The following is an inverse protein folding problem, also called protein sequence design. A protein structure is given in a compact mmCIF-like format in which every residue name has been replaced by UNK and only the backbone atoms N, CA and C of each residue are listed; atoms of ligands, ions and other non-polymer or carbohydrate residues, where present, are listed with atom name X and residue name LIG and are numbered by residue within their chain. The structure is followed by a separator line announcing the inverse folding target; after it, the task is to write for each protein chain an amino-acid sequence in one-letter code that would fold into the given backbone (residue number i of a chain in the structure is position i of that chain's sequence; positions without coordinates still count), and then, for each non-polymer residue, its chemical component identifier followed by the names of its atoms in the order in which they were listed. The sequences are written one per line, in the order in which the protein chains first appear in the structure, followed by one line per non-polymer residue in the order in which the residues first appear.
data_IF_387325369359
#
_entry.id   IF_387325369359
#
_cell.length_a   1.000
_cell.length_b   1.000
_cell.length_c   1.000
_cell.angle_alpha   90.00
_cell.angle_beta   90.00
_cell.angle_gamma   90.00
#
_symmetry.space_group_name_H-M   'P 1'
#
loop_
_entity.id
_entity.type
_entity.pdbx_description
1 polymer ?
#
# COMPACT_ATOMS: atom_id res chain seq x y z
N UNK A 1 7.56 -26.98 17.98
CA UNK A 1 7.22 -25.66 18.86
C UNK A 1 6.77 -24.46 17.78
N UNK A 2 5.39 -24.54 17.51
CA UNK A 2 4.36 -23.75 17.02
C UNK A 2 4.26 -22.44 17.51
N UNK A 3 5.39 -21.54 17.37
CA UNK A 3 5.66 -20.00 17.53
C UNK A 3 4.05 -19.36 16.92
N UNK A 4 3.08 -19.06 18.07
CA UNK A 4 2.17 -18.23 17.83
C UNK A 4 2.49 -16.96 16.96
N UNK A 5 2.84 -16.64 15.72
CA UNK A 5 2.34 -15.75 14.94
C UNK A 5 1.81 -14.62 15.67
N UNK A 6 2.15 -13.57 16.53
CA UNK A 6 1.55 -12.66 16.52
C UNK A 6 0.90 -11.48 15.15
N UNK A 7 -0.38 -11.69 15.13
CA UNK A 7 -1.13 -11.30 14.06
C UNK A 7 -1.36 -9.69 13.82
N UNK A 8 -0.30 -9.09 13.33
CA UNK A 8 -0.14 -8.10 13.13
C UNK A 8 -1.70 -7.39 12.89
N UNK A 9 -2.05 -6.05 12.43
CA UNK A 9 -2.87 -5.08 12.09
C UNK A 9 -3.31 -5.40 10.74
N UNK A 10 -4.66 -5.17 10.24
CA UNK A 10 -5.23 -4.82 9.08
C UNK A 10 -3.70 -4.31 7.80
N UNK A 11 -3.65 -4.11 6.85
CA UNK A 11 -3.20 -3.41 6.45
C UNK A 11 -4.22 -2.83 5.37
N UNK A 12 -4.04 -1.47 4.36
CA UNK A 12 -4.67 -0.58 4.06
C UNK A 12 -4.16 -0.22 2.70
N UNK A 13 -4.56 -0.61 1.51
CA UNK A 13 -3.76 -0.71 0.39
C UNK A 13 -4.27 0.34 -0.80
N UNK A 14 -3.49 1.18 -1.36
CA UNK A 14 -3.59 1.71 -2.62
C UNK A 14 -2.61 1.45 -3.62
N UNK A 15 -2.92 0.73 -4.61
CA UNK A 15 -1.98 0.90 -5.78
C UNK A 15 -2.70 1.77 -7.30
N UNK A 16 -2.37 3.05 -7.42
CA UNK A 16 -2.76 3.45 -8.23
C UNK A 16 -1.84 4.30 -9.03
N UNK A 17 -2.48 4.99 -10.36
CA UNK A 17 -1.45 6.24 -11.06
C UNK A 17 -1.65 7.34 -10.11
N UNK A 18 -0.09 8.18 -10.06
CA UNK A 18 -0.34 9.53 -9.16
C UNK A 18 -0.41 11.17 -10.33
N UNK A 19 -0.92 12.03 -9.72
CA UNK A 19 -0.94 12.90 -10.45
C UNK A 19 0.33 13.64 -11.18
N UNK A 20 1.60 12.60 -11.18
CA UNK A 20 3.09 13.19 -11.27
C UNK A 20 3.23 12.44 -12.87
N UNK A 21 3.62 13.15 -13.68
CA UNK A 21 4.28 12.24 -15.13
C UNK A 21 6.33 12.04 -14.87
N UNK A 22 6.19 11.04 -15.29
CA UNK A 22 7.69 10.40 -15.42
C UNK A 22 8.14 11.12 -16.83
N UNK A 23 9.63 10.45 -17.05
CA UNK A 23 10.23 11.16 -18.20
C UNK A 23 9.77 10.98 -19.61
N UNK A 24 8.88 9.13 -19.16
CA UNK A 24 8.74 8.89 -20.64
C UNK A 24 7.18 9.14 -21.37
N UNK A 25 6.66 10.65 -20.10
CA UNK A 25 4.81 11.19 -20.79
C UNK A 25 4.31 10.24 -19.54
N UNK A 26 4.28 9.29 -18.96
CA UNK A 26 2.91 8.73 -18.31
C UNK A 26 3.15 8.85 -17.24
N UNK A 27 2.00 8.22 -16.46
CA UNK A 27 1.71 8.88 -14.98
C UNK A 27 2.38 8.23 -14.29
N UNK A 28 3.36 8.13 -13.20
CA UNK A 28 3.91 7.33 -11.91
C UNK A 28 2.56 6.57 -11.80
N UNK A 29 2.41 5.03 -11.58
CA UNK A 29 1.81 4.51 -10.17
C UNK A 29 2.54 4.27 -9.20
N UNK A 30 1.62 4.02 -7.74
CA UNK A 30 2.33 4.13 -6.86
C UNK A 30 1.50 3.41 -5.99
N UNK A 31 1.92 2.46 -5.23
CA UNK A 31 1.71 1.17 -4.16
C UNK A 31 2.12 1.99 -2.54
N UNK A 32 1.26 2.51 -1.65
CA UNK A 32 1.27 2.63 -1.05
C UNK A 32 0.26 2.00 0.16
N UNK A 33 1.14 1.47 0.82
CA UNK A 33 0.37 0.62 2.78
C UNK A 33 0.39 1.37 3.67
N UNK A 34 -0.66 1.12 4.70
CA UNK A 34 -0.31 1.51 6.09
C UNK A 34 -0.84 0.16 6.44
N UNK A 35 -0.11 -0.21 8.02
CA UNK A 35 -1.20 -0.46 8.86
C UNK A 35 -2.24 0.04 9.37
N UNK A 36 -3.97 -0.05 9.66
CA UNK A 36 -4.73 0.18 10.03
C UNK A 36 -4.44 0.49 12.19
N UNK A 37 -4.37 1.42 12.03
CA UNK A 37 -4.10 1.80 13.40
C UNK A 37 -5.16 1.56 14.51
N UNK A 38 -5.03 1.14 15.55
CA UNK A 38 -5.42 0.48 16.98
C UNK A 38 -6.40 2.35 17.09
N UNK A 39 -7.27 2.11 17.96
CA UNK A 39 -8.23 3.48 17.86
C UNK A 39 -7.66 4.56 18.61
N UNK A 40 -7.07 3.78 20.12
CA UNK A 40 -6.33 4.26 20.78
C UNK A 40 -4.64 4.54 20.68
N UNK A 41 -3.97 4.28 19.38
CA UNK A 41 -2.85 4.39 19.06
C UNK A 41 -2.22 6.15 18.53
N UNK A 42 -1.43 5.96 19.70
CA UNK A 42 -1.05 7.72 19.47
C UNK A 42 0.28 7.46 18.30
N UNK A 43 0.83 6.60 17.58
CA UNK A 43 1.57 6.29 17.50
C UNK A 43 1.43 5.95 15.71
N UNK A 44 3.01 6.78 14.53
CA UNK A 44 1.77 6.87 13.53
C UNK A 44 2.31 5.37 12.71
N UNK A 45 1.13 4.67 12.30
CA UNK A 45 1.19 3.49 11.92
C UNK A 45 2.69 2.95 10.99
N UNK A 46 2.67 2.08 10.67
CA UNK A 46 3.72 1.63 9.86
C UNK A 46 3.22 1.70 7.98
N UNK A 47 4.13 2.62 7.41
CA UNK A 47 3.63 2.95 6.15
C UNK A 47 4.31 2.91 5.10
N UNK A 48 4.44 2.38 4.19
CA UNK A 48 5.44 2.07 2.86
C UNK A 48 4.71 2.19 1.41
N UNK A 49 5.90 3.26 0.51
CA UNK A 49 5.35 3.63 -0.29
C UNK A 49 6.62 3.45 -1.61
N UNK A 50 5.79 2.79 -2.86
CA UNK A 50 6.73 2.16 -3.78
C UNK A 50 6.59 2.56 -5.31
N UNK A 51 6.99 3.70 -5.98
CA UNK A 51 6.73 3.35 -7.63
C UNK A 51 6.82 2.51 -7.86
N UNK A 52 5.76 2.64 -9.00
CA UNK A 52 5.78 1.41 -10.21
C UNK A 52 5.85 1.46 -11.56
N UNK A 53 7.00 1.49 -12.13
CA UNK A 53 6.47 1.75 -14.01
C UNK A 53 6.00 1.36 -14.13
N UNK A 54 5.11 2.24 -14.95
CA UNK A 54 3.85 2.49 -16.10
C UNK A 54 3.47 0.67 -16.47
N UNK A 55 4.89 0.44 -17.35
CA UNK A 55 4.52 -0.92 -17.85
C UNK A 55 4.68 -1.91 -16.55
N UNK A 56 5.05 -2.20 -15.98
CA UNK A 56 5.10 -3.08 -15.01
C UNK A 56 3.74 -3.41 -13.67
N UNK A 57 2.76 -2.52 -14.60
CA UNK A 57 1.48 -2.52 -13.35
C UNK A 57 0.89 -3.85 -13.43
N UNK A 58 1.19 -4.92 -12.97
CA UNK A 58 0.66 -5.92 -12.74
C UNK A 58 0.37 -7.05 -11.57
N UNK A 59 0.14 -8.05 -11.67
CA UNK A 59 -0.21 -8.80 -10.14
C UNK A 59 1.38 -9.49 -9.55
N UNK A 60 2.36 -9.57 -10.73
CA UNK A 60 3.65 -10.26 -10.62
C UNK A 60 4.17 -9.31 -9.13
N UNK A 61 4.75 -8.15 -9.79
CA UNK A 61 4.95 -7.22 -9.63
C UNK A 61 4.50 -6.48 -8.00
N UNK A 62 2.96 -6.25 -8.18
CA UNK A 62 2.40 -6.28 -6.69
C UNK A 62 2.86 -7.30 -5.91
N UNK A 63 3.21 -8.56 -6.14
CA UNK A 63 3.18 -9.90 -4.98
C UNK A 63 4.79 -9.18 -4.30
N UNK A 64 5.59 -8.93 -5.97
CA UNK A 64 6.66 -8.85 -5.31
C UNK A 64 6.86 -7.59 -4.09
N UNK A 65 6.04 -6.28 -4.27
CA UNK A 65 6.64 -5.02 -3.35
C UNK A 65 5.41 -5.66 -2.52
N UNK A 66 4.56 -6.17 -1.94
CA UNK A 66 3.67 -6.80 -0.97
C UNK A 66 4.90 -7.28 -0.44
N UNK A 67 5.48 -8.70 -0.77
CA UNK A 67 6.31 -9.01 0.24
C UNK A 67 7.56 -8.31 0.56
N UNK A 68 8.06 -7.47 0.18
CA UNK A 68 9.19 -6.36 0.23
C UNK A 68 8.50 -5.67 1.60
N UNK A 69 7.28 -5.09 1.56
CA UNK A 69 6.76 -4.56 2.26
C UNK A 69 6.67 -4.97 3.55
N UNK A 70 6.18 -6.59 4.00
CA UNK A 70 6.25 -6.85 4.95
C UNK A 70 7.68 -7.42 5.69
N UNK A 71 8.75 -7.30 4.57
CA UNK A 71 10.18 -7.63 5.32
C UNK A 71 10.16 -6.43 6.07
N UNK A 72 9.70 -5.30 5.43
CA UNK A 72 9.96 -3.94 5.90
C UNK A 72 9.14 -3.41 7.32
N UNK A 73 7.69 -4.42 7.47
CA UNK A 73 7.38 -4.07 8.40
C UNK A 73 7.90 -4.44 9.31
N UNK A 74 8.23 -5.65 9.18
CA UNK A 74 8.95 -6.91 9.92
C UNK A 74 10.40 -6.33 10.99
N UNK A 75 11.10 -5.80 9.76
CA UNK A 75 12.32 -4.98 9.84
C UNK A 75 11.91 -3.91 11.34
N UNK A 76 11.28 -2.88 11.10
CA UNK A 76 11.14 -1.46 12.08
C UNK A 76 9.83 -2.53 13.76
N UNK A 77 10.27 -3.41 13.25
CA UNK A 77 8.84 -4.02 14.70
C UNK A 77 7.36 -4.32 14.72
N UNK A 78 7.16 -4.19 13.33
CA UNK A 78 5.80 -4.10 13.11
C UNK A 78 5.42 -5.76 12.90
N UNK A 79 4.30 -6.58 13.11
CA UNK A 79 4.01 -8.01 13.13
C UNK A 79 3.12 -7.62 11.68
N UNK A 80 3.67 -9.31 10.98
CA UNK A 80 3.23 -8.95 9.48
C UNK A 80 1.18 -9.32 9.52
N UNK A 81 0.92 -8.58 8.80
CA UNK A 81 -0.92 -8.48 8.53
C UNK A 81 -0.65 -10.33 8.05
N UNK A 82 -2.28 -10.31 8.27
CA UNK A 82 -3.29 -11.21 7.81
C UNK A 82 -4.01 -11.19 6.51
N UNK A 83 -4.57 -9.94 7.02
CA UNK A 83 -5.71 -8.79 5.96
C UNK A 83 -5.16 -8.03 5.35
N UNK A 84 -5.37 -7.35 4.24
CA UNK A 84 -5.15 -6.46 3.49
C UNK A 84 -6.72 -5.61 2.60
N UNK A 85 -7.37 -4.97 3.21
CA UNK A 85 -7.97 -3.77 2.59
C UNK A 85 -8.19 -2.45 1.44
N UNK A 86 -8.45 -3.20 0.37
CA UNK A 86 -8.22 -2.39 -0.79
C UNK A 86 -9.91 -1.95 -0.91
N UNK A 87 -9.87 -0.49 -1.05
CA UNK A 87 -11.15 -0.01 -1.53
C UNK A 87 -11.17 0.23 -3.33
N UNK A 88 -10.21 0.12 -4.07
CA UNK A 88 -10.50 1.02 -5.92
C UNK A 88 -10.79 -0.34 -6.52
N UNK A 89 -11.93 -0.77 -6.91
CA UNK A 89 -12.68 -1.44 -7.49
C UNK A 89 -12.03 -1.95 -8.60
N UNK A 90 -11.42 -1.13 -9.14
CA UNK A 90 -10.80 -1.37 -10.67
C UNK A 90 -9.61 -1.90 -10.44
N UNK A 91 -9.09 -2.02 -9.17
CA UNK A 91 -7.67 -2.68 -8.75
C UNK A 91 -7.82 -3.89 -7.96
N UNK A 92 -9.37 -4.55 -7.90
CA UNK A 92 -9.49 -6.01 -6.91
C UNK A 92 -9.09 -6.71 -7.56
N UNK A 93 -9.43 -7.08 -8.79
CA UNK A 93 -8.56 -8.57 -9.40
C UNK A 93 -7.36 -8.55 -9.70
N UNK A 94 -6.08 -7.41 -9.47
CA UNK A 94 -4.94 -7.78 -9.86
C UNK A 94 -4.75 -7.75 -8.21
N UNK A 95 -4.93 -7.08 -6.77
CA UNK A 95 -4.78 -6.94 -5.53
C UNK A 95 -5.37 -8.19 -5.38
N UNK A 96 -6.42 -8.47 -5.26
CA UNK A 96 -6.54 -9.98 -5.01
C UNK A 96 -5.50 -11.22 -5.25
N UNK A 97 -5.16 -11.11 -6.62
CA UNK A 97 -3.94 -12.43 -7.51
C UNK A 97 -2.87 -12.18 -6.74
N UNK A 98 -2.35 -10.79 -6.24
CA UNK A 98 -0.98 -10.64 -5.63
C UNK A 98 -1.32 -10.58 -4.06
N UNK A 99 -2.05 -10.88 -3.02
CA UNK A 99 -2.36 -10.82 -1.92
C UNK A 99 -2.41 -12.49 -1.44
N UNK A 100 -3.04 -13.20 -2.48
CA UNK A 100 -3.30 -14.71 -2.70
C UNK A 100 -1.87 -15.45 -2.63
N UNK A 101 -0.70 -15.08 -3.35
CA UNK A 101 0.46 -15.68 -3.39
C UNK A 101 1.35 -15.37 -2.30
N UNK A 102 0.79 -14.29 -1.53
CA UNK A 102 1.28 -14.36 0.15
C UNK A 102 0.79 -14.85 1.27
N UNK A 103 -0.50 -15.32 0.84
CA UNK A 103 -1.42 -15.99 2.15
C UNK A 103 -2.10 -14.70 2.61
N UNK A 104 -2.29 -13.71 2.12
CA UNK A 104 -2.70 -12.62 2.80
C UNK A 104 -4.73 -12.24 2.42
N UNK A 105 -5.35 -12.22 2.89
CA UNK A 105 -7.17 -12.57 2.84
C UNK A 105 -6.96 -11.04 2.18
N UNK A 106 -7.43 -10.76 0.75
CA UNK A 106 -7.78 -9.43 0.57
C UNK A 106 -9.48 -8.98 1.17
N UNK A 107 -9.66 -7.80 1.70
CA UNK A 107 -11.31 -7.36 1.82
C UNK A 107 -11.55 -6.22 1.09
N UNK A 108 -12.59 -6.10 0.26
CA UNK A 108 -12.47 -5.18 -0.57
C UNK A 108 -13.47 -4.06 0.61
N UNK A 109 -12.85 -3.25 1.08
CA UNK A 109 -13.71 -2.03 1.91
C UNK A 109 -13.03 -0.82 2.32
N UNK A 110 -13.71 0.18 2.15
CA UNK A 110 -13.86 1.93 2.07
C UNK A 110 -13.38 2.14 3.41
N UNK A 111 -13.21 1.33 4.84
CA UNK A 111 -12.55 1.67 5.92
C UNK A 111 -11.03 1.71 5.55
N UNK A 112 -10.44 2.66 5.36
CA UNK A 112 -9.07 2.77 4.94
C UNK A 112 -8.70 4.07 4.91
N UNK A 113 -9.11 4.43 6.73
CA UNK A 113 -9.04 6.35 6.85
C UNK A 113 -7.70 6.22 7.02
N UNK A 114 -6.66 5.84 7.80
CA UNK A 114 -5.54 6.01 7.88
C UNK A 114 -4.64 6.12 6.38
N UNK A 115 -4.65 5.53 5.24
CA UNK A 115 -4.20 5.56 4.14
C UNK A 115 -5.11 6.11 3.61
N UNK A 116 -6.51 7.49 3.66
CA UNK A 116 -7.06 8.11 2.98
C UNK A 116 -6.43 9.40 3.37
N UNK A 117 -6.33 9.67 4.96
CA UNK A 117 -5.59 10.58 5.33
C UNK A 117 -4.26 10.95 5.05
N UNK A 118 -3.35 9.55 4.69
CA UNK A 118 -2.04 9.97 4.30
C UNK A 118 -2.04 10.21 2.64
N UNK A 119 -2.76 10.05 2.02
CA UNK A 119 -2.96 10.05 0.77
C UNK A 119 -3.05 11.15 0.06
N UNK A 120 -4.34 11.75 0.84
CA UNK A 120 -4.79 13.18 1.28
C UNK A 120 -3.27 14.48 1.91
N UNK A 121 -2.74 13.83 2.67
CA UNK A 121 -1.07 14.58 2.83
C UNK A 121 -0.10 14.58 1.48
N UNK A 122 -0.27 13.02 1.06
CA UNK A 122 0.65 13.11 -0.11
C UNK A 122 0.19 14.05 -1.09
N UNK A 123 -1.31 14.16 -1.46
CA UNK A 123 -1.87 15.26 -2.63
C UNK A 123 -1.41 16.55 -2.30
N UNK A 124 -1.08 17.15 -1.02
CA UNK A 124 -1.17 18.53 -0.70
C UNK A 124 0.02 18.98 -0.38
N UNK A 125 0.77 17.95 0.39
CA UNK A 125 2.59 18.77 0.70
C UNK A 125 3.26 17.55 -0.22
N UNK A 126 2.91 16.98 -0.96
CA UNK A 126 4.76 15.95 -1.09
C UNK A 126 4.26 15.77 -3.34
N UNK A 127 3.51 15.29 -3.45
CA UNK A 127 3.03 15.30 -4.95
C UNK A 127 3.46 16.80 -5.88
N UNK A 128 2.64 17.80 -5.05
CA UNK A 128 3.29 19.23 -5.81
C UNK A 128 4.66 19.72 -5.52
N UNK A 129 5.50 19.01 -4.96
CA UNK A 129 6.76 19.61 -5.04
C UNK A 129 7.41 18.03 -6.27
N UNK A 130 7.23 17.18 -6.43
CA UNK A 130 7.58 15.92 -7.24
C UNK A 130 8.02 16.77 -8.58
N UNK A 131 9.08 16.71 -9.28
CA UNK A 131 9.49 16.69 -10.54
C UNK A 131 7.92 16.21 -11.30
N UNK A 132 7.11 16.99 -12.52
CA UNK A 132 6.58 16.66 -13.77
C UNK A 132 4.86 16.13 -12.91
N UNK A 133 4.92 17.32 -11.42
CA UNK A 133 3.38 17.49 -10.56
C UNK A 133 2.89 18.01 -12.16
N UNK A 134 1.36 17.51 -12.43
CA UNK A 134 -0.13 18.11 -12.65
C UNK A 134 -0.96 18.66 -11.83
N UNK A 135 -0.52 19.92 -12.02
CA UNK A 135 -1.78 20.64 -11.23
C UNK A 135 -3.31 21.23 -11.93
#
# INVERSE_FOLDING_TARGET
MNATQTVGADWELDFYSRPILESDGRKRWELLITATPAADARETPFRFSKCCPSGEVNSIWLSSALAEARQCAVDAGWPAPRRLRCWRSSMRTMVQRAATELDLEMIASRRTYALLDWLQHREQEVYPQEEGFMA
#
